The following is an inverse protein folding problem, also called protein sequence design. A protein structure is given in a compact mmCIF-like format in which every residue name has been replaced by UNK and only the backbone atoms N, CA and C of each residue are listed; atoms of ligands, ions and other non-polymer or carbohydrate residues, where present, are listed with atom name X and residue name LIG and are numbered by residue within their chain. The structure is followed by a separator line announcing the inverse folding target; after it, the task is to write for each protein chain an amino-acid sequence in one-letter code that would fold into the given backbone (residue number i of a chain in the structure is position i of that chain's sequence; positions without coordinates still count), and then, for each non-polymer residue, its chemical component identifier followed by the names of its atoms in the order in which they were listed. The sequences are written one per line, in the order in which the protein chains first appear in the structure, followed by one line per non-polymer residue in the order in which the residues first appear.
data_IF_488771610895
#
_entry.id   IF_488771610895
#
_cell.length_a   1.000
_cell.length_b   1.000
_cell.length_c   1.000
_cell.angle_alpha   90.00
_cell.angle_beta   90.00
_cell.angle_gamma   90.00
#
_symmetry.space_group_name_H-M   'P 1'
#
loop_
_entity.id
_entity.type
_entity.pdbx_description
1 polymer ?
#
# COMPACT_ATOMS: atom_id res chain seq x y z
N UNK A 1 -22.73 29.10 -41.87
CA UNK A 1 -21.35 29.45 -41.01
C UNK A 1 -21.48 29.00 -39.39
N UNK A 2 -22.48 29.19 -39.20
CA UNK A 2 -22.19 28.70 -37.18
C UNK A 2 -22.69 27.56 -37.41
N UNK A 3 -23.22 26.51 -37.97
CA UNK A 3 -22.88 24.89 -37.39
C UNK A 3 -21.79 24.32 -37.32
N UNK A 4 -20.57 24.74 -38.53
CA UNK A 4 -19.44 24.52 -38.84
C UNK A 4 -18.51 25.14 -37.10
N UNK A 5 -19.06 25.93 -36.81
CA UNK A 5 -18.02 26.55 -35.36
C UNK A 5 -18.86 25.93 -34.26
N UNK A 6 -19.92 25.51 -34.42
CA UNK A 6 -20.37 24.90 -33.28
C UNK A 6 -20.17 23.34 -33.33
N UNK A 7 -20.18 22.65 -34.73
CA UNK A 7 -20.00 21.24 -34.71
C UNK A 7 -17.74 21.62 -34.28
N UNK A 8 -17.32 22.49 -35.09
CA UNK A 8 -15.96 22.75 -34.09
C UNK A 8 -15.97 22.38 -32.53
N UNK A 9 -16.96 23.74 -32.01
CA UNK A 9 -16.79 23.50 -30.61
C UNK A 9 -16.73 22.42 -29.38
N UNK A 10 -17.78 21.65 -30.17
CA UNK A 10 -18.51 20.53 -29.78
C UNK A 10 -17.20 19.54 -29.79
N UNK A 11 -16.80 19.40 -30.71
CA UNK A 11 -15.61 18.40 -31.05
C UNK A 11 -14.35 18.71 -30.11
N UNK A 12 -13.77 20.12 -29.92
CA UNK A 12 -12.50 20.10 -28.97
C UNK A 12 -13.93 19.97 -27.32
N UNK A 13 -15.05 20.42 -27.17
CA UNK A 13 -15.20 19.93 -25.95
C UNK A 13 -15.16 18.70 -25.02
N UNK A 14 -15.59 17.58 -26.22
CA UNK A 14 -15.64 16.21 -26.06
C UNK A 14 -14.10 15.75 -25.92
N UNK A 15 -13.17 16.30 -26.99
CA UNK A 15 -11.54 16.51 -27.05
C UNK A 15 -11.11 16.11 -25.20
N UNK A 16 -11.75 17.28 -25.07
CA UNK A 16 -10.89 18.10 -23.49
C UNK A 16 -11.25 17.21 -22.47
N UNK A 17 -13.01 16.71 -22.57
CA UNK A 17 -13.40 15.72 -21.87
C UNK A 17 -12.98 14.16 -21.55
N UNK A 18 -12.68 13.85 -23.03
CA UNK A 18 -11.91 12.24 -23.02
C UNK A 18 -10.61 12.80 -22.78
N UNK A 19 -9.78 13.63 -23.35
CA UNK A 19 -8.51 13.67 -22.83
C UNK A 19 -7.86 13.86 -21.06
N UNK A 20 -8.81 14.61 -20.54
CA UNK A 20 -9.04 14.53 -18.65
C UNK A 20 -9.16 13.68 -18.40
N UNK A 21 -10.33 12.62 -18.49
CA UNK A 21 -10.40 11.49 -17.89
C UNK A 21 -9.47 10.07 -18.46
N UNK A 22 -8.60 10.38 -19.36
CA UNK A 22 -7.16 9.86 -19.75
C UNK A 22 -6.37 9.83 -18.85
N UNK A 23 -6.05 11.58 -18.65
CA UNK A 23 -5.21 11.98 -17.84
C UNK A 23 -5.43 11.27 -16.39
N UNK A 24 -6.25 11.64 -15.93
CA UNK A 24 -6.78 11.36 -14.37
C UNK A 24 -6.44 9.55 -14.49
N UNK A 25 -7.05 9.06 -15.18
CA UNK A 25 -6.48 7.94 -15.61
C UNK A 25 -5.46 6.97 -15.18
N UNK A 26 -4.21 7.82 -15.80
CA UNK A 26 -2.59 7.61 -16.01
C UNK A 26 -1.96 7.50 -14.47
N UNK A 27 -2.60 8.97 -13.48
CA UNK A 27 -1.96 9.45 -12.70
C UNK A 27 -2.56 8.46 -11.49
N UNK A 28 -3.61 7.76 -11.71
CA UNK A 28 -4.21 7.18 -10.75
C UNK A 28 -3.49 5.26 -10.98
N UNK A 29 -3.08 5.12 -11.82
CA UNK A 29 -1.91 3.82 -12.35
C UNK A 29 -0.75 3.85 -11.73
N UNK A 30 -0.43 5.05 -11.52
CA UNK A 30 0.73 5.18 -10.84
C UNK A 30 0.97 5.19 -9.61
N UNK A 31 -0.06 5.96 -9.25
CA UNK A 31 -0.14 5.72 -7.50
C UNK A 31 -0.36 4.31 -6.77
N UNK A 32 -1.34 3.61 -7.64
CA UNK A 32 -1.71 2.15 -7.63
C UNK A 32 -0.39 1.15 -7.34
N UNK A 33 0.33 1.80 -8.47
CA UNK A 33 1.91 1.08 -9.16
C UNK A 33 2.78 0.86 -7.72
N UNK A 34 2.97 2.32 -7.16
CA UNK A 34 3.35 2.87 -6.15
C UNK A 34 2.97 1.75 -4.93
N UNK A 35 2.16 1.38 -4.31
CA UNK A 35 1.18 1.01 -2.93
C UNK A 35 1.52 -0.26 -3.49
N UNK A 36 1.19 -0.54 -4.87
CA UNK A 36 0.95 -2.45 -4.62
C UNK A 36 2.20 -3.56 -4.35
N UNK A 37 2.95 -3.49 -4.05
CA UNK A 37 4.55 -4.12 -3.52
C UNK A 37 4.13 -4.33 -2.04
N UNK A 38 3.90 -3.19 -1.40
CA UNK A 38 3.32 -3.14 0.23
C UNK A 38 2.19 -3.91 0.19
N UNK A 39 1.84 -3.60 -0.93
CA UNK A 39 0.23 -4.51 -0.47
C UNK A 39 0.30 -5.65 -0.43
N UNK A 40 1.20 -6.32 -1.43
CA UNK A 40 1.36 -7.49 -2.14
C UNK A 40 1.95 -7.89 -0.86
N UNK A 41 2.83 -7.54 -0.01
CA UNK A 41 3.80 -8.33 0.90
C UNK A 41 3.26 -7.97 2.13
N UNK A 42 2.11 -7.00 2.49
CA UNK A 42 1.28 -7.19 3.45
C UNK A 42 -0.07 -8.29 3.21
N UNK A 43 0.05 -8.64 2.34
CA UNK A 43 -1.06 -9.84 2.37
C UNK A 43 -0.79 -11.46 2.32
N UNK A 44 0.72 -11.14 1.64
CA UNK A 44 1.42 -12.77 1.65
C UNK A 44 1.67 -12.61 3.25
N UNK A 45 2.13 -11.72 3.62
CA UNK A 45 2.42 -12.06 5.30
C UNK A 45 1.61 -12.39 6.47
N UNK A 46 -0.28 -11.61 5.83
CA UNK A 46 -1.16 -12.19 6.79
C UNK A 46 -1.48 -13.64 5.94
N UNK A 47 -0.95 -14.29 5.40
CA UNK A 47 -1.66 -16.16 4.89
C UNK A 47 -0.31 -16.31 5.41
N UNK A 48 0.74 -16.41 5.52
CA UNK A 48 1.91 -16.46 6.20
C UNK A 48 1.96 -16.79 7.74
N UNK A 49 1.21 -15.81 8.22
CA UNK A 49 0.58 -15.44 10.01
C UNK A 49 -0.53 -16.36 9.84
N UNK A 50 -1.35 -16.75 9.14
CA UNK A 50 -2.11 -17.88 9.14
C UNK A 50 -1.99 -19.40 9.15
N UNK A 51 -0.61 -19.33 8.63
CA UNK A 51 -0.16 -20.70 8.60
C UNK A 51 0.92 -20.75 9.81
N UNK A 52 0.83 -20.10 10.36
CA UNK A 52 1.98 -19.70 11.50
C UNK A 52 3.72 -19.86 11.45
N UNK A 53 3.63 -18.96 10.31
CA UNK A 53 4.67 -18.34 9.13
C UNK A 53 4.96 -17.01 9.52
N UNK A 54 6.20 -16.69 9.22
CA UNK A 54 7.03 -15.39 9.12
C UNK A 54 7.68 -14.96 8.29
N UNK A 55 7.93 -15.05 6.83
CA UNK A 55 8.80 -14.88 6.11
C UNK A 55 8.81 -13.56 4.94
N UNK A 56 8.46 -13.06 5.19
CA UNK A 56 7.45 -12.05 4.57
C UNK A 56 7.89 -10.35 5.06
N UNK A 57 8.54 -10.07 6.16
CA UNK A 57 9.28 -8.97 6.78
C UNK A 57 8.82 -7.93 6.00
N UNK A 58 7.97 -6.63 6.18
CA UNK A 58 8.02 -5.53 5.57
C UNK A 58 9.62 -4.72 6.67
N UNK A 59 10.23 -4.35 5.13
CA UNK A 59 11.54 -3.51 5.43
C UNK A 59 11.31 -2.33 5.43
N UNK A 60 12.06 -1.31 5.89
CA UNK A 60 12.29 0.23 6.00
C UNK A 60 12.56 0.34 4.34
N UNK A 61 13.33 0.04 3.68
CA UNK A 61 12.65 0.65 2.12
C UNK A 61 11.69 0.13 1.38
N UNK A 62 10.97 -0.31 1.75
CA UNK A 62 9.06 -0.72 1.58
C UNK A 62 8.71 1.11 2.20
N UNK A 63 8.87 1.29 2.90
CA UNK A 63 8.38 2.40 3.96
C UNK A 63 9.01 3.87 3.11
N UNK A 64 10.60 3.82 2.99
CA UNK A 64 10.90 5.03 2.12
C UNK A 64 10.48 5.08 0.52
N UNK A 65 10.03 3.91 -0.13
CA UNK A 65 9.36 4.06 -1.34
C UNK A 65 8.26 4.74 -1.07
N UNK A 66 7.58 4.20 -0.48
CA UNK A 66 6.45 4.87 -0.31
C UNK A 66 6.66 6.94 0.55
N UNK A 67 7.07 6.95 1.17
CA UNK A 67 7.66 7.88 1.60
C UNK A 67 7.87 8.91 0.54
N UNK A 68 8.72 8.55 -0.32
CA UNK A 68 9.04 9.05 -1.84
C UNK A 68 7.95 9.42 -2.74
N UNK A 69 6.89 8.98 -2.44
CA UNK A 69 5.88 8.92 -3.62
C UNK A 69 4.60 9.63 -2.88
N UNK A 70 4.44 9.21 -1.79
CA UNK A 70 3.19 9.82 -1.05
C UNK A 70 3.13 11.04 -0.67
N UNK A 71 2.00 12.23 -0.10
CA UNK A 71 2.26 13.37 0.04
C UNK A 71 2.29 13.10 1.83
N UNK A 72 2.61 13.79 2.62
CA UNK A 72 2.62 13.87 3.90
C UNK A 72 1.35 13.40 5.12
N UNK A 73 0.76 13.83 4.44
CA UNK A 73 -0.79 13.60 4.63
C UNK A 73 -0.82 12.48 4.88
N UNK A 74 -0.63 11.72 3.92
CA UNK A 74 -0.76 10.03 3.57
C UNK A 74 -0.14 9.25 4.24
N UNK A 75 1.55 9.52 4.31
CA UNK A 75 2.77 8.68 4.81
C UNK A 75 2.44 9.07 6.37
N UNK A 76 2.10 10.31 7.03
CA UNK A 76 1.73 10.05 8.40
C UNK A 76 1.52 8.61 9.41
N UNK A 77 -0.11 8.75 9.00
CA UNK A 77 -0.43 7.35 9.63
C UNK A 77 0.44 5.62 9.30
N UNK A 78 1.11 5.89 8.06
CA UNK A 78 1.25 4.83 7.44
C UNK A 78 2.66 4.39 8.30
N UNK A 79 3.42 5.41 8.81
CA UNK A 79 4.47 5.66 9.14
C UNK A 79 4.59 5.45 10.64
N UNK A 80 3.57 5.82 11.68
CA UNK A 80 3.13 5.05 12.87
C UNK A 80 3.35 4.12 12.81
N UNK A 81 1.52 3.60 12.20
CA UNK A 81 1.12 2.19 11.89
C UNK A 81 2.80 0.97 11.78
N UNK A 82 3.18 1.61 10.76
CA UNK A 82 4.85 0.86 10.64
C UNK A 82 5.61 0.55 11.58
N UNK A 83 6.04 1.98 12.50
CA UNK A 83 6.80 1.64 13.72
C UNK A 83 6.08 0.21 14.59
N UNK A 84 5.01 0.50 15.13
CA UNK A 84 4.58 -0.07 15.69
C UNK A 84 4.06 -1.96 14.90
N UNK A 85 4.21 -2.07 13.98
CA UNK A 85 4.30 -3.50 12.94
C UNK A 85 6.07 -3.57 13.35
N UNK A 86 6.96 -2.96 13.23
CA UNK A 86 7.98 -3.73 13.13
C UNK A 86 8.49 -3.75 14.92
N UNK A 87 8.17 -3.19 15.76
CA UNK A 87 8.21 -3.29 16.93
C UNK A 87 7.47 -4.78 17.18
N UNK A 88 6.48 -4.82 17.13
CA UNK A 88 5.71 -5.72 17.13
C UNK A 88 5.90 -7.21 16.55
N UNK A 89 7.08 -7.00 15.43
CA UNK A 89 7.58 -7.99 14.82
C UNK A 89 8.97 -8.19 15.29
N UNK A 90 9.39 -7.82 16.44
CA UNK A 90 10.72 -7.70 16.78
C UNK A 90 10.41 -8.38 18.35
N UNK A 91 9.07 -8.02 19.07
CA UNK A 91 8.79 -8.68 20.22
C UNK A 91 7.71 -10.05 19.75
N UNK A 92 7.27 -10.39 18.83
CA UNK A 92 6.78 -11.66 18.44
C UNK A 92 7.34 -12.98 18.82
N UNK A 93 8.59 -12.90 18.70
CA UNK A 93 9.26 -14.39 18.66
C UNK A 93 10.85 -14.31 18.00
N UNK A 94 11.18 -15.53 18.03
CA UNK A 94 12.55 -15.52 17.88
C UNK A 94 13.25 -16.53 16.52
N UNK A 95 13.69 -16.22 15.77
CA UNK A 95 14.23 -17.46 14.90
C UNK A 95 14.90 -18.63 15.85
N UNK A 96 14.67 -19.58 15.19
CA UNK A 96 15.33 -20.53 16.03
C UNK A 96 16.93 -20.93 15.30
N UNK A 97 17.72 -21.94 15.57
CA UNK A 97 18.76 -21.83 14.67
C UNK A 97 18.60 -22.71 13.41
N UNK A 98 17.61 -23.03 12.58
CA UNK A 98 17.17 -23.48 11.48
C UNK A 98 16.31 -22.58 10.75
N UNK A 99 16.54 -21.48 11.30
CA UNK A 99 15.39 -20.12 10.86
C UNK A 99 14.24 -19.98 10.44
N UNK A 100 13.58 -21.27 11.40
CA UNK A 100 12.09 -20.88 11.48
C UNK A 100 11.30 -19.96 12.89
N UNK A 101 10.80 -19.64 12.69
CA UNK A 101 10.21 -18.12 13.22
C UNK A 101 9.18 -18.43 14.67
N UNK A 102 9.70 -18.63 15.50
CA UNK A 102 9.10 -19.03 16.75
C UNK A 102 8.05 -17.97 17.30
N UNK A 103 6.95 -18.19 17.53
CA UNK A 103 6.24 -17.03 18.30
C UNK A 103 5.89 -17.25 19.67
N UNK A 104 6.54 -15.87 20.47
CA UNK A 104 6.23 -16.12 22.25
C UNK A 104 4.87 -15.59 22.58
N UNK A 105 4.41 -16.69 23.26
CA UNK A 105 2.67 -15.83 23.78
C UNK A 105 2.01 -15.40 22.41
N UNK A 106 1.03 -13.91 23.19
CA UNK A 106 0.10 -14.19 21.90
C UNK A 106 1.00 -13.00 20.93
N UNK A 107 1.83 -13.33 20.13
CA UNK A 107 3.21 -12.39 19.45
C UNK A 107 2.37 -12.60 18.01
N UNK A 108 2.12 -14.07 17.37
CA UNK A 108 1.19 -14.56 16.30
C UNK A 108 0.02 -13.49 16.14
N UNK A 109 -0.63 -12.67 17.27
CA UNK A 109 -2.09 -12.28 17.40
C UNK A 109 -1.84 -11.10 16.82
N UNK A 110 -1.01 -10.63 18.14
CA UNK A 110 -0.49 -9.27 18.12
C UNK A 110 0.14 -8.62 17.04
N UNK A 111 1.07 -9.50 15.97
CA UNK A 111 1.48 -9.63 14.77
C UNK A 111 0.83 -9.26 14.08
N UNK A 112 -0.41 -10.07 13.90
CA UNK A 112 -1.44 -10.41 12.74
C UNK A 112 -1.92 -8.83 12.99
N UNK A 113 -2.82 -8.57 14.46
CA UNK A 113 -3.35 -7.40 14.59
C UNK A 113 -2.78 -6.57 14.00
N UNK A 114 -1.17 -5.81 14.03
CA UNK A 114 -0.75 -5.31 13.28
C UNK A 114 -0.74 -4.66 11.99
N UNK A 115 -0.30 -6.33 11.43
CA UNK A 115 -0.19 -6.18 10.33
C UNK A 115 -1.71 -5.96 9.49
N UNK A 116 -2.78 -6.65 9.91
CA UNK A 116 -3.87 -5.83 9.51
C UNK A 116 -4.34 -4.46 9.55
N UNK A 117 -3.84 -3.77 10.51
CA UNK A 117 -4.05 -2.01 10.82
C UNK A 117 -3.49 -1.44 9.65
N UNK A 118 -1.92 -1.96 9.50
CA UNK A 118 -1.34 -1.14 8.39
C UNK A 118 -2.00 -1.58 6.92
N UNK A 119 -2.87 -3.18 6.89
CA UNK A 119 -3.18 -2.71 5.83
C UNK A 119 -4.54 -2.12 5.23
N UNK A 120 -4.93 -2.01 6.33
CA UNK A 120 -6.03 -1.10 6.30
C UNK A 120 -6.00 0.19 5.82
N UNK A 121 -5.27 1.10 6.86
CA UNK A 121 -4.78 1.73 6.41
C UNK A 121 -3.50 1.92 4.83
N UNK A 122 -3.32 1.08 3.95
CA UNK A 122 -2.74 1.11 2.97
C UNK A 122 -3.57 0.36 1.77
N UNK A 123 -4.39 -0.17 2.50
CA UNK A 123 -5.72 0.01 1.21
C UNK A 123 -6.43 1.21 1.21
N UNK A 124 -6.33 2.16 2.29
CA UNK A 124 -7.17 3.86 1.71
C UNK A 124 -6.68 4.33 0.65
N UNK A 125 -5.35 4.12 0.32
CA UNK A 125 -4.41 4.91 -0.07
C UNK A 125 -4.85 4.92 -2.13
N UNK A 126 -5.70 5.89 -2.28
CA UNK A 126 -6.15 5.67 -3.59
C UNK A 126 -4.99 6.12 -5.10
#
# INVERSE_FOLDING_TARGET
MTEALLSGFLGTLVGLLIGNRFALGRDKRKEYNIVMPVRTKLIKGLVDLESGYYSNPLSTNDLIMLKANLSTRQIKPIEKLFIIHQDTARSAGKSDVFGNYLFIGDGLQNLTVASKNLLAVVLRLK
#
